data_IF_135890982441
#
_entry.id   IF_135890982441
#
_cell.length_a   1.000
_cell.length_b   1.000
_cell.length_c   1.000
_cell.angle_alpha   90.00
_cell.angle_beta   90.00
_cell.angle_gamma   90.00
#
_symmetry.space_group_name_H-M   'P 1'
#
loop_
_entity.id
_entity.type
_entity.pdbx_description
1 polymer ?
#
# COMPACT_ATOMS: atom_id res chain seq x y z
N UNK A 1 -30.00 1.20 32.29
CA UNK A 1 -30.24 1.94 31.15
C UNK A 1 -29.29 1.34 30.31
N UNK A 2 -28.62 1.22 29.27
CA UNK A 2 -27.81 0.69 27.95
C UNK A 2 -27.31 2.42 27.64
N UNK A 3 -25.99 2.39 27.92
CA UNK A 3 -25.05 3.30 27.71
C UNK A 3 -23.97 3.42 26.47
N UNK A 4 -23.70 4.38 25.85
CA UNK A 4 -22.77 3.76 24.86
C UNK A 4 -22.35 5.26 24.09
N UNK A 5 -21.14 5.24 22.77
CA UNK A 5 -20.38 5.50 22.40
C UNK A 5 -20.97 5.20 20.90
N UNK A 6 -21.53 6.16 19.74
CA UNK A 6 -21.64 5.67 18.58
C UNK A 6 -20.46 6.21 17.62
N UNK A 7 -19.75 5.71 17.62
CA UNK A 7 -18.63 6.27 16.53
C UNK A 7 -18.44 5.62 15.46
N UNK A 8 -18.08 6.61 14.38
CA UNK A 8 -17.68 6.80 12.87
C UNK A 8 -16.93 7.49 12.64
N UNK A 9 -16.29 7.41 11.18
CA UNK A 9 -15.01 8.54 10.56
C UNK A 9 -16.09 9.29 9.59
N UNK A 10 -16.68 10.06 8.87
CA UNK A 10 -16.85 10.78 7.55
C UNK A 10 -15.97 11.10 6.72
N UNK A 11 -15.96 10.61 5.50
CA UNK A 11 -14.97 11.34 4.12
C UNK A 11 -15.85 11.94 3.12
N UNK A 12 -15.50 13.02 2.56
CA UNK A 12 -15.81 14.17 1.66
C UNK A 12 -16.25 13.26 0.43
N UNK A 13 -16.13 11.99 -0.13
CA UNK A 13 -16.70 11.76 -1.15
C UNK A 13 -17.94 10.93 -1.75
N UNK A 14 -18.39 10.92 -3.05
CA UNK A 14 -19.42 9.98 -3.28
C UNK A 14 -18.63 8.63 -4.16
N UNK A 15 -18.98 7.72 -3.28
CA UNK A 15 -18.16 6.17 -4.01
C UNK A 15 -17.60 5.83 -2.98
N UNK A 16 -17.42 6.12 -1.94
CA UNK A 16 -16.60 5.45 -0.67
C UNK A 16 -17.50 4.46 -0.19
N UNK A 17 -16.77 3.05 -0.33
CA UNK A 17 -17.69 2.33 0.76
C UNK A 17 -17.80 2.56 2.01
N UNK A 18 -18.80 2.56 2.66
CA UNK A 18 -20.11 2.66 3.96
C UNK A 18 -19.03 1.16 5.14
N UNK A 19 -18.65 0.09 4.08
CA UNK A 19 -18.12 -1.31 4.99
C UNK A 19 -16.88 -1.07 5.47
N UNK A 20 -16.28 -0.01 4.95
CA UNK A 20 -14.93 0.03 5.21
C UNK A 20 -15.02 0.53 6.62
N UNK A 21 -13.58 -0.22 7.38
CA UNK A 21 -12.97 0.17 8.76
C UNK A 21 -11.77 0.91 8.98
N UNK A 22 -11.49 1.43 10.03
CA UNK A 22 -10.22 1.64 10.67
C UNK A 22 -10.17 1.25 12.17
N UNK A 23 -8.84 1.77 12.76
CA UNK A 23 -8.69 1.06 14.13
C UNK A 23 -8.97 2.52 14.93
N UNK A 24 -9.53 2.24 16.28
CA UNK A 24 -9.85 3.28 17.45
C UNK A 24 -9.52 2.85 18.44
N UNK A 25 -9.52 3.51 19.95
CA UNK A 25 -9.72 3.57 21.42
C UNK A 25 -10.36 4.03 21.67
N UNK A 26 -11.36 4.19 22.87
CA UNK A 26 -11.88 4.81 23.89
C UNK A 26 -11.35 4.72 25.13
N UNK A 27 -10.27 5.90 25.60
CA UNK A 27 -9.80 6.11 26.42
C UNK A 27 -10.96 6.58 27.56
N UNK A 28 -10.91 6.09 28.95
CA UNK A 28 -11.95 6.52 30.08
C UNK A 28 -10.71 7.70 30.65
N UNK A 29 -11.47 8.94 30.62
CA UNK A 29 -10.51 10.19 31.74
C UNK A 29 -10.85 9.76 33.50
N UNK A 30 -11.84 8.97 33.90
CA UNK A 30 -11.84 8.57 35.16
C UNK A 30 -11.02 7.56 35.13
N UNK A 31 -9.68 7.99 36.27
CA UNK A 31 -9.09 6.50 36.30
C UNK A 31 -9.56 5.19 37.17
N UNK A 32 -10.86 4.88 37.76
CA UNK A 32 -11.08 3.66 37.71
C UNK A 32 -11.97 3.38 36.29
N UNK A 33 -12.39 3.76 35.30
CA UNK A 33 -12.83 3.95 33.89
C UNK A 33 -12.87 3.04 33.47
N UNK A 34 -13.66 2.60 32.58
CA UNK A 34 -12.56 1.59 31.12
C UNK A 34 -12.77 1.66 29.92
N UNK A 35 -11.78 1.39 29.59
CA UNK A 35 -11.41 1.80 28.27
C UNK A 35 -11.19 0.29 27.47
N UNK A 36 -11.96 0.95 26.17
CA UNK A 36 -11.83 -0.27 24.80
C UNK A 36 -10.50 0.05 24.11
N UNK A 37 -9.81 -0.66 23.81
CA UNK A 37 -8.67 -0.97 22.77
C UNK A 37 -8.98 -1.32 21.76
N UNK A 38 -8.58 -0.81 20.96
CA UNK A 38 -8.97 -1.46 18.96
C UNK A 38 -9.91 -1.37 18.68
N UNK A 39 -11.06 -1.30 18.62
CA UNK A 39 -12.14 -1.12 18.71
C UNK A 39 -12.47 -0.47 16.86
N UNK A 40 -13.47 -0.78 16.29
CA UNK A 40 -14.02 -0.82 14.59
C UNK A 40 -14.24 0.11 14.80
N UNK A 41 -13.79 1.32 13.56
CA UNK A 41 -14.80 2.77 13.97
C UNK A 41 -14.95 2.59 12.16
N UNK A 42 -16.23 2.18 11.76
CA UNK A 42 -16.65 2.50 10.53
C UNK A 42 -16.72 3.66 9.80
N UNK A 43 -15.49 3.70 8.75
CA UNK A 43 -15.57 5.06 8.11
C UNK A 43 -16.10 5.09 6.07
N UNK A 44 -16.66 6.23 5.61
CA UNK A 44 -17.33 6.06 4.73
C UNK A 44 -18.25 7.37 4.09
N UNK A 45 -19.05 7.57 3.26
CA UNK A 45 -19.41 8.89 2.97
C UNK A 45 -20.62 9.18 3.83
N UNK A 46 -21.16 7.50 4.53
CA UNK A 46 -22.54 7.88 5.35
C UNK A 46 -22.17 6.75 6.19
N UNK A 47 -21.28 6.18 7.03
CA UNK A 47 -21.17 4.85 7.38
C UNK A 47 -22.63 4.98 8.45
N UNK A 48 -23.30 4.18 8.87
CA UNK A 48 -23.78 3.74 10.22
C UNK A 48 -22.48 3.09 11.19
N UNK A 49 -22.59 4.25 12.32
CA UNK A 49 -21.85 3.93 13.74
C UNK A 49 -21.53 3.06 14.43
N UNK A 50 -20.98 2.40 14.88
CA UNK A 50 -20.43 1.95 15.75
C UNK A 50 -21.17 1.94 17.22
N UNK A 51 -22.07 1.17 17.64
CA UNK A 51 -22.35 1.45 19.54
C UNK A 51 -21.09 0.52 20.13
N UNK A 52 -20.64 1.23 21.09
CA UNK A 52 -19.96 0.86 21.76
C UNK A 52 -20.27 1.07 23.36
N UNK A 53 -20.83 -0.20 24.73
CA UNK A 53 -20.99 0.19 25.55
C UNK A 53 -20.09 0.85 26.27
N UNK A 54 -20.32 1.88 27.65
CA UNK A 54 -19.53 2.10 28.40
C UNK A 54 -20.30 2.63 29.53
N UNK A 55 -19.68 2.80 30.50
CA UNK A 55 -20.34 3.46 32.15
C UNK A 55 -20.30 4.88 31.72
N UNK A 56 -21.59 5.35 32.35
CA UNK A 56 -21.30 7.08 32.05
C UNK A 56 -20.48 8.07 32.48
N UNK A 57 -19.76 8.68 31.94
CA UNK A 57 -18.22 9.51 32.29
C UNK A 57 -17.89 9.92 31.22
N UNK A 58 -16.84 10.38 31.38
CA UNK A 58 -15.81 11.13 30.39
C UNK A 58 -14.77 10.50 29.43
N UNK A 59 -14.94 10.70 28.16
CA UNK A 59 -13.64 9.72 27.55
C UNK A 59 -13.14 11.03 26.27
N UNK A 60 -12.08 9.87 25.79
CA UNK A 60 -11.29 10.67 25.03
C UNK A 60 -10.99 9.55 24.18
N UNK A 61 -12.12 9.66 22.67
CA UNK A 61 -11.61 8.79 21.64
C UNK A 61 -10.87 9.21 20.77
N UNK A 62 -10.34 7.76 20.69
CA UNK A 62 -9.07 7.96 19.23
C UNK A 62 -9.45 7.46 17.83
N UNK A 63 -8.95 7.65 16.46
CA UNK A 63 -8.80 7.25 15.75
C UNK A 63 -7.63 7.00 14.87
N UNK A 64 -6.98 5.53 14.95
CA UNK A 64 -5.75 5.70 14.29
C UNK A 64 -5.63 5.59 12.65
N UNK A 65 -5.34 6.64 12.21
CA UNK A 65 -5.24 6.35 10.32
C UNK A 65 -4.62 5.78 9.78
N UNK A 66 -4.43 5.30 8.77
CA UNK A 66 -3.42 4.47 7.91
C UNK A 66 -2.19 5.30 7.64
N UNK A 67 -2.92 6.64 7.76
CA UNK A 67 -1.76 7.58 7.33
C UNK A 67 -0.63 8.14 8.34
N UNK A 68 -1.10 7.38 9.71
CA UNK A 68 -0.23 7.32 10.74
C UNK A 68 -0.96 8.71 11.33
N UNK A 69 -1.97 9.40 10.95
CA UNK A 69 -2.79 10.76 11.87
C UNK A 69 -3.11 9.89 13.12
N UNK A 70 -3.56 10.64 14.07
CA UNK A 70 -4.41 10.39 15.04
C UNK A 70 -5.56 11.20 15.08
N UNK A 71 -6.61 11.16 15.01
CA UNK A 71 -7.55 11.83 15.42
C UNK A 71 -8.39 11.64 16.61
N UNK A 72 -8.49 12.28 17.58
CA UNK A 72 -8.85 13.08 19.19
C UNK A 72 -10.34 12.99 18.90
N UNK A 73 -11.27 13.15 19.68
CA UNK A 73 -12.51 13.47 20.05
C UNK A 73 -12.60 13.59 21.49
N UNK A 74 -13.58 14.43 22.32
CA UNK A 74 -13.99 14.18 23.46
C UNK A 74 -15.60 13.63 23.66
N UNK A 75 -15.40 13.01 24.63
CA UNK A 75 -16.93 12.63 24.55
C UNK A 75 -17.60 12.75 25.81
N UNK A 76 -18.66 12.85 26.26
CA UNK A 76 -19.75 12.66 27.84
C UNK A 76 -20.52 11.31 27.44
N UNK A 77 -20.30 10.13 28.16
CA UNK A 77 -21.25 8.87 27.91
C UNK A 77 -22.53 9.27 28.95
N UNK A 78 -23.64 9.37 28.36
CA UNK A 78 -24.70 9.85 29.71
C UNK A 78 -25.59 8.58 30.01
N UNK A 79 -26.02 8.06 30.95
CA UNK A 79 -26.98 7.20 31.17
C UNK A 79 -27.90 7.30 30.59
N UNK A 80 -28.18 5.99 30.07
CA UNK A 80 -29.59 5.47 28.58
C UNK A 80 -29.38 6.17 27.58
N UNK A 81 -28.54 6.89 27.45
CA UNK A 81 -28.11 7.43 26.11
C UNK A 81 -26.92 7.05 25.07
N UNK A 82 -27.14 7.04 23.71
CA UNK A 82 -26.20 6.78 23.01
C UNK A 82 -25.78 8.33 22.75
N UNK A 83 -24.52 7.96 22.71
CA UNK A 83 -23.47 9.65 22.47
C UNK A 83 -23.10 9.35 20.94
N UNK A 84 -23.46 10.32 20.08
CA UNK A 84 -22.72 10.15 18.94
C UNK A 84 -20.91 10.75 18.68
N UNK A 85 -19.91 10.34 18.29
CA UNK A 85 -18.87 10.64 18.31
C UNK A 85 -18.26 10.74 16.53
N UNK A 86 -18.39 11.83 16.07
CA UNK A 86 -18.54 11.76 14.95
C UNK A 86 -16.59 12.50 14.38
N UNK A 87 -16.23 11.68 13.82
CA UNK A 87 -15.15 12.21 13.00
C UNK A 87 -14.97 12.49 11.71
N UNK A 88 -14.51 13.94 11.66
CA UNK A 88 -14.56 14.53 10.17
C UNK A 88 -13.40 14.80 9.01
N UNK A 89 -13.38 14.31 8.52
CA UNK A 89 -11.82 13.64 7.63
C UNK A 89 -12.25 13.98 6.30
N UNK A 90 -12.86 15.46 5.82
CA UNK A 90 -13.56 15.65 4.30
C UNK A 90 -12.22 16.65 4.04
N UNK A 91 -11.44 17.30 4.37
CA UNK A 91 -10.31 18.30 3.89
C UNK A 91 -9.54 17.28 2.84
N UNK A 92 -9.94 16.79 2.21
CA UNK A 92 -9.31 15.93 1.12
C UNK A 92 -9.13 17.09 0.24
N UNK A 93 -8.18 17.16 -0.75
CA UNK A 93 -7.79 17.97 -1.74
C UNK A 93 -8.60 17.99 -2.73
N UNK A 94 -9.00 17.24 -3.00
CA UNK A 94 -10.16 16.63 -4.73
C UNK A 94 -11.11 15.71 -3.72
N UNK A 95 -12.52 15.57 -4.09
CA UNK A 95 -13.40 14.84 -3.61
C UNK A 95 -13.22 13.29 -3.79
N UNK A 96 -12.66 13.26 -5.36
CA UNK A 96 -12.33 11.79 -6.03
C UNK A 96 -11.18 11.55 -5.09
N UNK A 97 -10.32 11.87 -4.60
CA UNK A 97 -9.13 11.84 -3.57
C UNK A 97 -9.31 11.32 -2.08
N UNK A 98 -10.69 11.38 -1.62
CA UNK A 98 -10.91 10.94 -0.16
C UNK A 98 -10.13 9.59 0.30
N UNK A 99 -9.96 8.78 -0.62
CA UNK A 99 -9.51 7.13 -0.16
C UNK A 99 -7.79 7.43 -0.21
N UNK A 100 -7.20 7.94 -1.05
CA UNK A 100 -6.10 7.94 -1.40
C UNK A 100 -5.54 9.31 -0.18
N UNK A 101 -6.50 10.10 0.68
CA UNK A 101 -6.22 11.10 1.57
C UNK A 101 -6.23 10.04 3.12
N UNK A 102 -7.21 9.39 3.00
CA UNK A 102 -7.17 8.55 4.50
C UNK A 102 -5.92 7.61 4.32
N UNK A 103 -5.64 7.18 3.27
CA UNK A 103 -4.18 6.08 3.18
C UNK A 103 -2.76 7.55 3.16
N UNK A 104 -3.25 8.13 3.60
CA UNK A 104 -1.84 9.13 3.47
C UNK A 104 -1.12 10.06 2.44
N UNK A 105 -1.63 9.08 1.03
CA UNK A 105 -0.93 9.17 0.06
C UNK A 105 -0.97 10.54 -0.60
N UNK A 106 -2.17 11.57 0.36
CA UNK A 106 -1.85 13.33 -0.61
C UNK A 106 -2.28 13.98 1.04
N UNK A 107 -1.65 14.85 1.03
CA UNK A 107 -1.96 16.15 2.35
C UNK A 107 -3.45 16.56 2.32
N UNK A 108 -3.66 17.23 3.35
CA UNK A 108 -4.95 17.92 3.57
C UNK A 108 -5.12 18.92 2.57
N UNK A 109 -6.42 19.35 2.21
CA UNK A 109 -6.26 20.24 0.69
C UNK A 109 -6.02 21.87 1.51
N UNK A 110 -5.98 22.30 2.91
CA UNK A 110 -5.24 23.07 3.43
C UNK A 110 -4.11 23.05 3.28
N UNK A 111 -3.07 22.54 3.62
CA UNK A 111 -1.70 22.29 2.71
C UNK A 111 -1.45 21.97 1.64
N UNK A 112 -2.27 21.63 0.89
CA UNK A 112 -1.84 20.88 -0.81
C UNK A 112 -2.28 22.33 -1.51
N UNK A 113 -3.32 23.43 -1.46
CA UNK A 113 -3.84 23.87 -2.01
C UNK A 113 -2.94 25.68 -1.28
N UNK A 114 -2.18 25.35 -0.44
CA UNK A 114 -1.39 26.25 0.04
C UNK A 114 -0.79 27.15 -1.08
N UNK A 115 -0.11 28.36 -0.84
CA UNK A 115 0.48 29.39 -1.88
C UNK A 115 2.13 29.25 -1.83
N UNK A 116 2.54 28.63 -0.18
CA UNK A 116 3.63 28.86 -0.03
C UNK A 116 4.12 28.01 -0.52
N UNK A 117 5.58 27.67 -0.71
CA UNK A 117 6.62 26.93 -1.86
C UNK A 117 6.68 25.73 -0.64
N UNK A 118 6.45 24.16 -1.00
CA UNK A 118 6.71 23.34 -0.13
C UNK A 118 7.88 23.27 0.05
N UNK A 119 8.66 23.12 0.78
CA UNK A 119 10.13 22.84 1.23
C UNK A 119 10.89 22.08 0.12
N UNK A 120 11.94 21.57 -0.55
CA UNK A 120 12.85 21.25 -0.98
C UNK A 120 12.95 20.20 -0.01
N UNK A 121 12.57 18.60 -0.05
CA UNK A 121 13.68 18.00 1.08
C UNK A 121 14.73 17.68 0.74
N UNK A 122 16.00 18.44 1.52
CA UNK A 122 16.98 18.38 1.70
C UNK A 122 18.01 16.84 1.04
N UNK A 123 17.14 16.02 2.06
CA UNK A 123 17.72 14.31 1.54
C UNK A 123 17.22 13.80 0.10
N UNK A 124 18.56 13.23 -0.39
CA UNK A 124 18.43 12.50 -1.55
C UNK A 124 17.70 11.45 -1.43
N UNK A 125 17.01 10.84 -0.51
CA UNK A 125 16.11 10.02 -0.06
C UNK A 125 14.35 10.18 0.21
N UNK A 126 14.51 12.02 -0.38
CA UNK A 126 13.07 12.48 -0.26
C UNK A 126 12.95 12.51 -1.71
N UNK A 127 12.21 11.57 -2.19
CA UNK A 127 11.83 10.95 -3.85
C UNK A 127 10.82 11.44 -4.41
N UNK A 128 10.77 13.23 -4.53
CA UNK A 128 9.84 14.19 -5.34
C UNK A 128 9.69 13.78 -7.08
N UNK A 129 8.98 14.12 -7.53
CA UNK A 129 9.07 13.95 -9.02
C UNK A 129 9.17 15.47 -9.49
N UNK A 130 9.46 16.39 -8.98
CA UNK A 130 9.76 17.69 -9.46
C UNK A 130 10.91 17.57 -10.12
N UNK A 131 10.81 18.58 -11.18
CA UNK A 131 12.17 18.51 -11.59
C UNK A 131 12.39 19.83 -11.49
N UNK A 132 13.67 20.80 -10.85
CA UNK A 132 14.04 21.66 -10.40
C UNK A 132 13.77 22.95 -11.21
N UNK A 133 12.83 23.46 -11.48
CA UNK A 133 12.25 24.84 -11.81
C UNK A 133 12.32 26.23 -10.83
N UNK A 134 12.70 25.96 -9.34
CA UNK A 134 12.32 27.08 -8.61
C UNK A 134 13.51 28.29 -9.23
N UNK A 135 12.90 29.23 -9.68
CA UNK A 135 13.59 30.70 -9.64
C UNK A 135 14.21 31.05 -8.54
N UNK A 136 14.72 31.93 -8.61
CA UNK A 136 15.45 32.61 -6.78
C UNK A 136 14.71 33.02 -6.39
N UNK A 137 12.98 32.78 -6.28
CA UNK A 137 12.43 33.43 -5.21
C UNK A 137 11.07 32.10 -5.11
N UNK A 138 11.43 31.42 -5.69
CA UNK A 138 10.37 29.91 -5.07
C UNK A 138 9.24 30.12 -5.60
N UNK A 139 9.09 30.75 -6.79
CA UNK A 139 7.69 30.50 -7.43
C UNK A 139 7.92 29.64 -8.86
N UNK A 140 7.13 28.64 -8.82
CA UNK A 140 6.64 27.80 -10.26
C UNK A 140 6.20 28.63 -11.11
N UNK A 141 6.61 29.18 -11.50
CA UNK A 141 5.44 29.44 -12.86
C UNK A 141 4.40 28.43 -13.86
N UNK A 142 3.31 28.29 -13.76
CA UNK A 142 1.98 27.17 -14.34
C UNK A 142 2.43 26.89 -15.28
N UNK A 143 3.48 27.55 -15.96
CA UNK A 143 3.75 27.64 -17.90
C UNK A 143 5.84 26.80 -17.95
N UNK A 144 6.14 26.90 -16.59
CA UNK A 144 7.72 26.28 -17.06
C UNK A 144 8.13 24.64 -16.72
N UNK A 145 6.88 24.26 -15.79
CA UNK A 145 7.46 22.26 -16.14
C UNK A 145 6.43 21.74 -16.73
N UNK A 146 6.62 21.09 -17.95
CA UNK A 146 5.75 20.02 -18.30
C UNK A 146 5.29 19.37 -17.20
N UNK A 147 4.14 19.57 -16.45
CA UNK A 147 4.11 18.22 -15.48
C UNK A 147 2.73 17.59 -16.40
N UNK A 148 3.13 17.14 -17.49
CA UNK A 148 2.84 15.77 -18.20
C UNK A 148 3.53 14.47 -17.45
N UNK A 149 2.73 14.09 -16.56
CA UNK A 149 2.99 12.65 -15.91
C UNK A 149 2.22 12.17 -17.17
N UNK A 150 3.23 10.88 -18.17
CA UNK A 150 3.31 9.90 -18.67
C UNK A 150 2.90 8.48 -18.41
N UNK A 151 2.00 8.11 -17.62
CA UNK A 151 1.52 6.88 -17.34
C UNK A 151 1.59 5.81 -18.54
N UNK A 152 2.27 4.50 -18.77
CA UNK A 152 2.13 3.81 -19.69
C UNK A 152 1.64 2.16 -18.88
N UNK A 153 0.23 1.29 -19.29
CA UNK A 153 0.22 1.06 -18.64
C UNK A 153 1.10 -0.73 -19.43
N UNK A 154 1.31 -1.47 -18.64
CA UNK A 154 1.33 -2.78 -19.10
C UNK A 154 0.68 -3.90 -18.30
N UNK A 155 -0.02 -4.37 -19.39
CA UNK A 155 -1.21 -5.28 -18.90
C UNK A 155 -0.72 -7.03 -19.45
N UNK A 156 -0.13 -6.83 -19.54
CA UNK A 156 0.53 -8.21 -19.87
C UNK A 156 1.88 -8.43 -19.75
N UNK A 157 2.90 -9.30 -19.21
CA UNK A 157 4.62 -8.82 -19.07
C UNK A 157 4.89 -10.38 -18.86
N UNK A 158 6.41 -10.32 -19.78
CA UNK A 158 6.42 -11.57 -20.13
C UNK A 158 7.37 -12.51 -18.59
N UNK A 159 7.00 -13.69 -18.33
CA UNK A 159 7.64 -13.90 -17.27
C UNK A 159 8.90 -13.86 -17.18
N UNK A 160 9.68 -13.51 -18.22
CA UNK A 160 11.35 -13.44 -17.75
C UNK A 160 11.60 -11.74 -17.62
N UNK A 161 10.71 -11.55 -17.71
CA UNK A 161 10.77 -9.68 -17.69
C UNK A 161 10.82 -9.05 -15.86
N UNK A 162 10.16 -9.70 -15.22
CA UNK A 162 10.42 -9.50 -13.85
C UNK A 162 10.76 -10.01 -12.99
N UNK A 163 12.18 -11.03 -13.47
CA UNK A 163 13.02 -11.21 -12.53
C UNK A 163 13.93 -10.29 -11.98
N UNK A 164 14.76 -10.45 -10.74
CA UNK A 164 15.36 -9.30 -9.78
C UNK A 164 16.59 -8.83 -10.75
N UNK A 165 17.37 -9.74 -12.00
CA UNK A 165 18.23 -9.31 -13.01
C UNK A 165 17.36 -8.61 -13.75
N UNK A 166 16.36 -8.55 -14.21
CA UNK A 166 15.75 -7.69 -15.30
C UNK A 166 15.62 -6.83 -14.77
N UNK A 167 14.72 -6.67 -13.71
CA UNK A 167 14.39 -5.59 -12.99
C UNK A 167 15.60 -4.86 -12.56
N UNK A 168 17.13 -5.24 -12.38
CA UNK A 168 17.76 -4.28 -12.22
C UNK A 168 18.61 -3.72 -13.22
N UNK A 169 18.29 -4.43 -14.78
CA UNK A 169 18.98 -4.14 -15.66
C UNK A 169 17.86 -3.08 -16.68
N UNK A 170 16.71 -2.70 -16.02
CA UNK A 170 16.09 -1.78 -16.21
C UNK A 170 16.43 -0.67 -15.33
N UNK A 171 16.84 -0.57 -14.36
CA UNK A 171 18.00 0.84 -13.90
C UNK A 171 18.91 0.95 -14.65
N UNK A 172 19.74 0.02 -15.37
CA UNK A 172 20.85 0.19 -15.56
C UNK A 172 20.16 0.77 -17.19
N UNK A 173 19.26 1.04 -17.36
CA UNK A 173 19.01 1.52 -18.99
C UNK A 173 19.24 2.56 -19.25
N UNK A 174 20.13 3.32 -20.29
CA UNK A 174 20.59 4.70 -20.61
C UNK A 174 19.14 5.15 -20.95
N UNK A 175 18.92 6.84 -20.55
CA UNK A 175 18.21 7.61 -20.86
C UNK A 175 18.09 7.85 -22.37
N UNK A 176 16.44 8.01 -22.71
CA UNK A 176 15.85 8.18 -24.05
C UNK A 176 15.54 6.76 -24.70
N UNK A 177 16.45 5.11 -24.26
CA UNK A 177 15.79 3.98 -24.64
C UNK A 177 14.60 3.42 -24.04
N UNK A 178 13.03 3.33 -24.38
CA UNK A 178 12.49 2.69 -24.13
C UNK A 178 11.74 1.80 -23.29
N UNK A 179 11.42 1.67 -22.16
CA UNK A 179 11.29 0.97 -21.27
C UNK A 179 10.17 -0.30 -21.03
N UNK A 180 8.93 0.49 -21.62
CA UNK A 180 7.46 -0.41 -21.74
C UNK A 180 8.05 -1.50 -22.72
N UNK A 181 8.27 -1.36 -23.98
CA UNK A 181 8.59 -2.84 -24.67
C UNK A 181 9.61 -3.87 -24.32
N UNK A 182 10.20 -3.63 -22.72
CA UNK A 182 11.44 -4.60 -22.25
C UNK A 182 10.67 -5.44 -21.37
N UNK A 183 9.22 -4.76 -20.47
CA UNK A 183 8.79 -5.45 -19.88
C UNK A 183 7.17 -6.03 -20.26
N UNK A 184 6.77 -5.81 -21.38
CA UNK A 184 5.61 -6.00 -22.17
C UNK A 184 5.82 -7.67 -22.80
N UNK A 185 4.47 -8.25 -22.94
CA UNK A 185 4.30 -9.23 -24.07
C UNK A 185 3.42 -8.83 -25.08
N UNK A 186 2.98 -8.20 -24.57
CA UNK A 186 2.22 -7.12 -26.33
C UNK A 186 2.68 -5.61 -26.14
N UNK A 187 1.82 -4.88 -26.92
CA UNK A 187 2.15 -3.45 -27.10
C UNK A 187 1.59 -2.73 -25.88
N UNK A 188 2.64 -1.88 -25.39
CA UNK A 188 2.29 -1.16 -24.00
C UNK A 188 1.14 -0.14 -24.52
N UNK A 189 0.51 0.73 -23.63
CA UNK A 189 -0.56 1.13 -23.68
C UNK A 189 -0.87 2.44 -22.70
N UNK A 190 -0.34 3.51 -23.56
CA UNK A 190 -0.16 4.67 -22.86
C UNK A 190 -1.53 5.29 -22.47
N UNK A 191 -1.61 6.01 -21.17
CA UNK A 191 -3.40 5.99 -20.63
C UNK A 191 -2.92 7.75 -20.58
N UNK A 192 -4.29 8.32 -20.98
CA UNK A 192 -4.55 9.76 -20.76
C UNK A 192 -4.69 9.66 -19.83
N UNK A 193 -4.32 11.23 -19.32
CA UNK A 193 -4.02 11.82 -17.75
C UNK A 193 -5.86 11.98 -18.01
N UNK A 194 -6.25 11.84 -16.21
CA UNK A 194 -7.52 11.28 -15.99
C UNK A 194 -8.12 13.14 -16.30
N UNK A 195 -9.15 13.27 -16.64
CA UNK A 195 -10.12 14.23 -16.75
C UNK A 195 -10.86 14.60 -15.94
N UNK A 196 -10.12 15.37 -14.78
CA UNK A 196 -11.02 15.82 -13.66
C UNK A 196 -10.12 17.35 -13.73
N UNK A 197 -11.15 18.39 -13.34
CA UNK A 197 -10.69 19.75 -13.03
C UNK A 197 -9.90 20.04 -12.03
N UNK A 198 -8.45 20.20 -12.07
CA UNK A 198 -7.67 20.55 -11.39
C UNK A 198 -6.59 19.88 -10.42
N UNK A 199 -7.12 18.17 -11.14
CA UNK A 199 -6.25 16.91 -10.83
C UNK A 199 -4.87 16.99 -11.50
N UNK A 200 -4.63 17.76 -12.54
CA UNK A 200 -3.46 17.71 -13.60
C UNK A 200 -2.08 17.48 -13.06
N UNK A 201 -1.89 17.77 -11.83
CA UNK A 201 -0.40 17.62 -10.72
C UNK A 201 -0.83 16.64 -10.28
N UNK A 202 -2.25 16.08 -9.68
CA UNK A 202 -2.06 14.55 -9.04
C UNK A 202 -2.75 13.66 -9.85
N UNK A 203 -2.67 13.26 -11.09
CA UNK A 203 -3.42 12.60 -11.91
C UNK A 203 -3.59 11.18 -10.99
N UNK A 204 -4.67 10.52 -10.70
CA UNK A 204 -5.30 9.35 -10.18
C UNK A 204 -5.89 8.41 -11.30
N UNK A 205 -5.19 7.03 -11.28
CA UNK A 205 -5.44 6.36 -12.43
C UNK A 205 -6.24 5.15 -11.50
N UNK A 206 -7.54 4.70 -12.14
CA UNK A 206 -8.36 3.68 -11.73
C UNK A 206 -7.95 2.13 -12.26
N UNK A 207 -7.78 1.68 -11.86
CA UNK A 207 -7.78 0.04 -12.42
C UNK A 207 -8.80 -1.12 -11.90
N UNK A 208 -9.57 -1.74 -12.91
CA UNK A 208 -10.48 -2.92 -11.77
C UNK A 208 -10.13 -4.03 -13.08
N UNK A 209 -11.16 -5.16 -12.75
CA UNK A 209 -10.57 -6.69 -13.26
C UNK A 209 -10.21 -6.82 -14.65
N UNK A 210 -10.47 -5.96 -15.89
CA UNK A 210 -10.30 -6.01 -16.79
C UNK A 210 -9.00 -4.65 -17.71
N UNK A 211 -8.58 -4.14 -16.47
CA UNK A 211 -7.37 -2.69 -16.13
C UNK A 211 -8.02 -1.74 -16.37
N UNK A 212 -7.29 -0.89 -16.70
CA UNK A 212 -7.78 0.69 -16.82
C UNK A 212 -8.61 1.23 -16.82
N UNK A 213 -9.91 1.55 -15.67
CA UNK A 213 -10.86 2.11 -16.17
C UNK A 213 -11.29 3.56 -16.73
N UNK A 214 -12.06 3.40 -18.18
CA UNK A 214 -11.65 4.72 -19.12
C UNK A 214 -10.76 4.64 -19.60
N UNK A 215 -9.77 3.44 -19.81
CA UNK A 215 -8.44 3.81 -20.63
C UNK A 215 -8.56 2.32 -21.57
N UNK A 216 -7.49 2.31 -22.34
CA UNK A 216 -7.43 1.29 -23.28
C UNK A 216 -7.81 0.14 -22.92
N UNK A 217 -8.62 -1.24 -23.53
CA UNK A 217 -8.57 -2.68 -22.98
C UNK A 217 -7.36 -3.19 -23.80
N UNK A 218 -7.13 -4.53 -23.14
CA UNK A 218 -6.31 -5.22 -23.59
C UNK A 218 -6.16 -6.43 -22.57
N UNK A 219 -4.88 -7.49 -23.30
CA UNK A 219 -4.69 -8.13 -22.59
C UNK A 219 -4.54 -8.21 -20.91
N UNK A 220 -4.56 -9.02 -19.72
CA UNK A 220 -4.53 -9.15 -18.56
C UNK A 220 -3.86 -10.15 -18.18
N UNK A 221 -2.50 -10.07 -18.17
CA UNK A 221 -1.95 -11.40 -17.29
C UNK A 221 -1.85 -11.07 -15.89
N UNK A 222 -0.69 -12.35 -15.59
CA UNK A 222 -0.91 -12.57 -14.05
C UNK A 222 0.18 -11.56 -13.25
N UNK A 223 1.16 -10.63 -13.77
CA UNK A 223 1.83 -9.27 -13.67
C UNK A 223 1.40 -8.57 -14.58
N UNK A 224 1.41 -7.18 -13.77
CA UNK A 224 0.44 -5.87 -14.19
C UNK A 224 1.74 -4.79 -13.82
N UNK A 225 2.12 -3.63 -14.39
CA UNK A 225 2.74 -3.01 -14.01
C UNK A 225 2.28 -1.35 -14.97
N UNK A 226 2.66 -0.32 -14.01
CA UNK A 226 2.21 1.04 -14.51
C UNK A 226 3.78 1.90 -14.70
N UNK A 227 3.93 1.78 -16.21
CA UNK A 227 5.37 2.94 -16.00
C UNK A 227 4.96 4.11 -15.97
N UNK A 228 5.65 4.97 -15.28
CA UNK A 228 5.15 6.71 -14.42
C UNK A 228 6.34 7.14 -14.72
N UNK A 229 6.23 8.12 -16.06
CA UNK A 229 7.10 8.69 -16.24
C UNK A 229 7.11 10.51 -15.79
N UNK A 230 7.81 10.93 -15.10
CA UNK A 230 7.38 12.58 -15.11
C UNK A 230 8.62 13.10 -14.45
N UNK A 231 8.83 14.82 -14.90
CA UNK A 231 10.21 15.58 -15.09
C UNK A 231 11.61 15.12 -15.57
N UNK A 232 11.90 13.61 -15.59
CA UNK A 232 13.19 13.45 -16.10
C UNK A 232 13.04 11.90 -14.71
N UNK A 233 12.22 11.44 -13.56
CA UNK A 233 12.18 10.66 -13.20
C UNK A 233 11.00 9.29 -13.92
N UNK A 234 11.37 8.20 -13.34
CA UNK A 234 10.91 6.86 -13.91
C UNK A 234 10.48 5.90 -12.79
N UNK A 235 9.70 5.44 -12.44
CA UNK A 235 9.10 4.55 -11.83
C UNK A 235 8.45 3.64 -12.17
N UNK A 236 8.49 2.38 -11.76
CA UNK A 236 7.90 1.19 -12.35
C UNK A 236 6.70 0.75 -11.08
N UNK A 237 5.59 0.70 -11.45
CA UNK A 237 4.81 0.17 -10.39
C UNK A 237 4.43 -1.21 -10.80
N UNK A 238 4.45 -2.34 -9.29
CA UNK A 238 3.73 -3.13 -9.54
C UNK A 238 2.39 -2.93 -8.93
N UNK A 239 1.59 -3.66 -9.86
CA UNK A 239 -0.33 -3.32 -10.16
C UNK A 239 -0.61 -4.68 -9.20
N UNK A 240 -1.41 -4.42 -7.92
CA UNK A 240 -1.67 -5.37 -7.08
C UNK A 240 -3.14 -5.92 -7.82
N UNK A 241 -2.80 -6.21 -9.27
CA UNK A 241 -4.07 -7.41 -9.98
C UNK A 241 -3.93 -8.47 -10.79
N UNK A 242 -4.84 -9.23 -10.77
CA UNK A 242 -6.01 -8.97 -10.52
C UNK A 242 -6.44 -9.05 -8.60
N UNK A 243 -7.53 -8.26 -8.35
CA UNK A 243 -7.34 -8.37 -7.03
C UNK A 243 -9.10 -8.79 -7.13
N UNK A 244 -9.93 -9.28 -7.67
CA UNK A 244 -10.98 -10.02 -7.71
C UNK A 244 -12.05 -8.73 -8.43
N UNK A 245 -13.27 -8.17 -7.65
CA UNK A 245 -14.16 -7.13 -8.71
C UNK A 245 -13.66 -5.75 -8.10
N UNK A 246 -12.52 -5.41 -7.13
CA UNK A 246 -12.50 -4.15 -6.63
C UNK A 246 -11.03 -3.28 -7.29
N UNK A 247 -11.95 -2.05 -7.21
CA UNK A 247 -10.73 -1.22 -7.94
C UNK A 247 -9.56 -0.97 -7.27
N UNK A 248 -8.44 -0.86 -7.73
CA UNK A 248 -7.34 -0.59 -7.56
C UNK A 248 -6.81 1.13 -8.09
N UNK A 249 -6.32 2.25 -7.36
CA UNK A 249 -6.10 3.52 -7.45
C UNK A 249 -4.43 3.57 -7.75
N UNK A 250 -3.55 4.30 -8.73
CA UNK A 250 -2.78 4.71 -8.37
C UNK A 250 -2.63 6.57 -8.35
N UNK A 251 -2.02 6.47 -7.32
CA UNK A 251 -1.79 8.26 -7.70
C UNK A 251 -0.47 8.51 -7.74
N UNK A 252 -0.54 9.28 -9.30
CA UNK A 252 0.94 10.23 -9.28
C UNK A 252 0.86 11.17 -9.06
N UNK A 253 1.75 11.95 -7.87
CA UNK A 253 1.85 12.93 -7.23
C UNK A 253 2.49 13.93 -7.95
N UNK A 254 2.92 14.79 -8.61
CA UNK A 254 3.82 15.46 -9.75
C UNK A 254 4.04 16.58 -8.76
N UNK A 255 3.15 17.16 -7.76
CA UNK A 255 3.63 17.85 -6.82
C UNK A 255 4.59 17.31 -6.09
N UNK A 256 5.58 18.64 -5.16
CA UNK A 256 6.34 17.97 -4.15
C UNK A 256 5.20 17.76 -2.95
N UNK A 257 5.80 16.58 -1.85
CA UNK A 257 5.07 16.68 -1.10
C UNK A 257 5.93 16.30 -0.01
N UNK A 258 5.84 16.66 1.40
CA UNK A 258 7.09 16.85 2.53
C UNK A 258 6.63 15.40 2.81
N UNK A 259 5.83 14.44 3.09
CA UNK A 259 5.30 12.95 4.00
C UNK A 259 4.88 12.53 2.79
N UNK A 260 4.13 12.66 1.39
CA UNK A 260 3.74 11.85 0.95
C UNK A 260 4.71 10.58 -0.06
N UNK A 261 4.43 9.64 -0.67
CA UNK A 261 5.31 8.87 -2.48
C UNK A 261 4.55 9.48 -3.17
N UNK A 262 5.82 10.14 -3.82
CA UNK A 262 5.04 10.74 -5.43
C UNK A 262 4.67 9.79 -6.91
N UNK A 263 4.38 8.27 -6.06
CA UNK A 263 3.52 7.25 -6.63
C UNK A 263 3.32 6.41 -5.71
N UNK A 264 1.42 6.43 -5.48
CA UNK A 264 1.20 5.74 -4.43
C UNK A 264 0.51 4.40 -4.87
N UNK A 265 -0.08 3.46 -4.09
CA UNK A 265 -0.79 2.55 -4.60
C UNK A 265 -2.05 2.38 -3.44
N UNK A 266 -3.08 2.10 -3.85
CA UNK A 266 -3.98 2.37 -3.00
C UNK A 266 -5.45 0.78 -3.26
N UNK A 267 -5.67 0.15 -2.52
CA UNK A 267 -6.97 -0.54 -3.10
C UNK A 267 -8.15 -0.18 -2.37
N UNK A 268 -9.55 -0.53 -3.15
CA UNK A 268 -10.44 0.38 -2.51
C UNK A 268 -11.01 -1.23 -2.17
N UNK A 269 -10.70 -1.78 -0.98
CA UNK A 269 -11.74 -2.95 -0.94
C UNK A 269 -11.93 -2.96 0.66
N UNK A 270 -13.07 -2.89 1.04
CA UNK A 270 -13.28 -2.56 2.55
C UNK A 270 -12.87 -3.67 3.39
N UNK A 271 -12.57 -5.04 3.03
CA UNK A 271 -12.37 -5.39 4.09
C UNK A 271 -10.75 -5.45 4.10
N UNK A 272 -10.00 -4.89 3.30
CA UNK A 272 -8.23 -5.03 3.54
C UNK A 272 -7.94 -3.94 3.64
N UNK A 273 -8.38 -2.53 2.32
CA UNK A 273 -7.74 -1.57 2.18
C UNK A 273 -6.69 -1.02 3.06
N UNK A 274 -7.53 -0.69 3.79
CA UNK A 274 -6.73 0.11 5.30
C UNK A 274 -6.01 -0.50 5.94
N UNK A 275 -6.05 -2.15 5.97
CA UNK A 275 -4.86 -3.19 6.22
C UNK A 275 -3.81 -2.61 5.78
N UNK A 276 -3.65 -3.06 4.53
CA UNK A 276 -2.64 -2.52 3.52
C UNK A 276 -1.90 -1.73 3.77
N UNK A 277 -2.44 -0.09 4.09
CA UNK A 277 -1.43 1.00 4.23
C UNK A 277 -1.26 0.76 6.09
N UNK A 278 -1.97 0.16 6.84
CA UNK A 278 -1.47 -0.31 7.66
C UNK A 278 -0.04 -1.29 7.77
N UNK A 279 -0.42 -2.34 7.15
CA UNK A 279 0.85 -2.89 7.08
C UNK A 279 1.99 -2.09 6.29
N UNK A 280 1.77 -1.24 5.22
CA UNK A 280 3.04 -1.07 4.83
C UNK A 280 3.96 0.26 5.86
N UNK A 281 3.04 0.89 7.16
CA UNK A 281 3.40 1.57 8.08
C UNK A 281 4.26 0.46 9.13
N UNK A 282 4.19 -0.68 9.37
CA UNK A 282 4.46 -1.59 10.01
C UNK A 282 3.49 -1.59 11.09
N UNK A 283 2.49 -1.23 11.12
CA UNK A 283 1.52 -1.36 12.21
C UNK A 283 0.47 -2.62 11.79
N UNK A 284 1.43 -4.18 12.16
CA UNK A 284 0.48 -5.59 11.84
C UNK A 284 -0.16 -6.13 13.11
N UNK A 285 -0.12 -5.28 14.07
CA UNK A 285 -1.15 -5.55 15.08
C UNK A 285 -2.29 -4.75 14.63
N UNK A 286 -2.19 -3.45 14.56
CA UNK A 286 -3.35 -2.67 13.85
C UNK A 286 -4.24 -3.64 12.70
N UNK A 287 -3.48 -3.78 11.70
CA UNK A 287 -3.79 -4.49 10.47
C UNK A 287 -4.47 -6.05 10.82
N UNK A 288 -3.76 -6.66 11.52
CA UNK A 288 -4.54 -7.89 12.29
C UNK A 288 -5.72 -7.48 12.33
N UNK A 289 -6.38 -6.50 13.13
CA UNK A 289 -7.63 -6.04 13.51
C UNK A 289 -8.35 -6.10 12.38
N UNK A 290 -8.09 -5.68 11.11
CA UNK A 290 -9.02 -5.43 10.18
C UNK A 290 -9.48 -6.74 9.36
N UNK A 291 -7.90 -7.60 9.30
CA UNK A 291 -8.15 -8.83 8.80
C UNK A 291 -8.90 -9.68 9.61
N UNK A 292 -9.99 -9.22 10.55
CA UNK A 292 -10.90 -10.09 11.61
C UNK A 292 -10.58 -11.54 10.54
N UNK A 293 -11.07 -11.89 9.71
CA UNK A 293 -11.35 -13.40 9.28
C UNK A 293 -10.05 -13.53 8.16
N UNK A 294 -8.95 -13.06 8.77
CA UNK A 294 -7.92 -13.74 7.43
C UNK A 294 -7.91 -15.36 7.71
N UNK A 295 -8.59 -15.79 8.29
CA UNK A 295 -8.58 -17.17 8.49
C UNK A 295 -9.94 -17.60 7.46
N UNK A 296 -11.55 -16.89 7.22
CA UNK A 296 -11.99 -16.90 5.85
C UNK A 296 -11.77 -16.48 4.81
N UNK A 297 -10.50 -15.14 4.72
CA UNK A 297 -10.10 -14.68 3.60
C UNK A 297 -9.04 -15.70 3.11
N UNK A 298 -8.04 -16.54 3.96
CA UNK A 298 -7.55 -17.42 3.26
C UNK A 298 -8.17 -19.16 2.95
N UNK A 299 -9.19 -19.28 3.29
CA UNK A 299 -10.74 -20.36 3.17
C UNK A 299 -11.51 -20.39 1.89
N UNK A 300 -12.11 -18.80 1.65
CA UNK A 300 -12.50 -18.32 0.81
C UNK A 300 -12.10 -18.19 -0.64
N UNK A 301 -11.14 -17.36 -0.50
CA UNK A 301 -10.18 -16.69 -1.49
C UNK A 301 -8.86 -17.06 -2.29
N UNK A 302 -8.93 -18.25 -2.46
CA UNK A 302 -7.99 -18.84 -4.04
C UNK A 302 -8.48 -18.06 -5.11
N UNK A 303 -9.45 -17.32 -4.98
CA UNK A 303 -9.79 -16.06 -6.00
C UNK A 303 -8.86 -14.70 -5.91
N UNK A 304 -8.79 -14.74 -5.16
CA UNK A 304 -7.52 -13.46 -4.79
C UNK A 304 -6.20 -13.88 -3.64
N UNK A 305 -5.41 -14.54 -4.85
CA UNK A 305 -3.93 -14.89 -4.55
C UNK A 305 -3.01 -13.40 -3.46
N UNK A 306 -3.63 -12.25 -4.12
CA UNK A 306 -2.70 -11.21 -3.57
C UNK A 306 -3.35 -10.87 -1.97
N UNK A 307 -4.73 -10.93 -2.06
CA UNK A 307 -5.02 -10.45 -0.86
C UNK A 307 -4.74 -11.71 0.37
N UNK A 308 -4.44 -13.02 -0.24
CA UNK A 308 -4.12 -13.90 0.65
C UNK A 308 -3.02 -13.93 1.21
N UNK A 309 -1.83 -13.46 0.15
CA UNK A 309 -0.57 -13.39 0.67
C UNK A 309 -0.56 -11.95 1.43
N UNK A 310 -1.40 -10.82 1.08
CA UNK A 310 -1.49 -9.85 2.45
C UNK A 310 -2.07 -10.49 3.74
N UNK A 311 -2.62 -11.23 3.96
CA UNK A 311 -3.59 -11.79 4.92
C UNK A 311 -1.83 -12.59 5.77
N UNK A 312 -1.77 -13.42 5.14
CA UNK A 312 -0.39 -14.29 5.38
C UNK A 312 0.49 -13.26 6.03
N UNK A 313 1.04 -12.36 5.58
CA UNK A 313 1.69 -11.53 6.12
C UNK A 313 1.66 -10.96 7.37
N UNK A 314 0.46 -10.11 7.63
CA UNK A 314 -0.15 -9.90 8.71
C UNK A 314 -0.40 -10.94 10.35
N UNK A 315 -0.93 -12.49 9.54
CA UNK A 315 -0.82 -13.38 10.64
C UNK A 315 0.68 -13.81 11.03
N UNK A 316 1.62 -14.29 10.00
CA UNK A 316 2.99 -14.34 10.04
C UNK A 316 3.46 -13.30 11.10
N UNK A 317 3.21 -12.05 10.85
CA UNK A 317 3.94 -11.00 11.49
C UNK A 317 3.52 -10.83 13.33
N UNK A 318 2.23 -11.58 13.06
CA UNK A 318 1.82 -11.22 14.32
C UNK A 318 1.28 -12.23 15.53
N UNK A 319 1.89 -13.51 14.53
CA UNK A 319 1.71 -14.91 15.25
C UNK A 319 2.94 -15.06 16.29
N UNK A 320 2.43 -15.08 17.62
CA UNK A 320 3.27 -15.51 18.77
C UNK A 320 3.45 -17.10 18.76
N UNK A 321 2.64 -17.50 18.46
CA UNK A 321 2.94 -19.14 18.30
C UNK A 321 3.93 -19.67 18.31
N UNK A 322 4.53 -20.79 18.85
CA UNK A 322 5.96 -21.59 18.93
C UNK A 322 5.27 -22.93 17.88
N UNK A 323 4.14 -23.61 17.31
CA UNK A 323 3.82 -24.41 16.97
C UNK A 323 3.09 -24.64 15.95
N UNK A 324 3.00 -25.75 15.08
CA UNK A 324 2.22 -25.76 13.91
C UNK A 324 0.80 -25.64 14.33
N UNK A 325 -0.07 -24.32 13.45
CA UNK A 325 -1.02 -23.53 13.31
C UNK A 325 -1.71 -24.50 12.38
N UNK A 326 -3.46 -24.28 12.15
CA UNK A 326 -4.46 -24.50 11.59
C UNK A 326 -4.25 -24.16 10.24
N UNK A 327 -3.24 -23.51 10.11
CA UNK A 327 -3.59 -22.21 8.78
C UNK A 327 -2.36 -22.48 7.87
N UNK A 328 -1.19 -23.43 8.95
CA UNK A 328 0.07 -23.43 7.84
C UNK A 328 -0.07 -24.37 6.68
N UNK A 329 -1.26 -25.63 6.39
CA UNK A 329 -1.08 -25.74 5.43
C UNK A 329 -2.00 -24.92 3.71
N UNK A 330 -2.51 -23.59 4.76
CA UNK A 330 -2.46 -22.87 3.65
C UNK A 330 -1.64 -22.03 3.03
N UNK A 331 -0.63 -21.56 3.60
CA UNK A 331 0.49 -20.94 3.37
C UNK A 331 1.55 -21.90 1.69
N UNK A 332 1.10 -23.49 2.57
CA UNK A 332 2.23 -24.54 1.09
C UNK A 332 1.04 -23.88 0.04
N UNK A 333 -0.57 -24.38 0.28
CA UNK A 333 -0.82 -23.81 -1.07
C UNK A 333 -1.22 -22.90 -1.72
N UNK A 334 -0.74 -21.80 -0.99
CA UNK A 334 -0.47 -20.19 -1.53
C UNK A 334 0.85 -20.63 -2.46
N UNK A 335 1.83 -20.57 -1.91
CA UNK A 335 2.89 -21.26 -2.27
C UNK A 335 2.64 -22.15 -3.45
N UNK A 336 2.20 -23.20 -3.73
CA UNK A 336 2.23 -24.50 -4.69
C UNK A 336 1.03 -24.00 -5.50
N UNK A 337 0.09 -23.44 -5.19
CA UNK A 337 -1.23 -22.90 -6.09
C UNK A 337 -0.67 -21.67 -7.02
N UNK A 338 0.59 -20.81 -6.91
CA UNK A 338 0.67 -19.67 -7.77
C UNK A 338 1.92 -19.64 -8.01
N UNK A 339 2.87 -20.41 -8.94
CA UNK A 339 4.01 -20.45 -9.23
C UNK A 339 4.55 -18.98 -9.45
N UNK A 340 3.88 -17.88 -10.02
CA UNK A 340 4.25 -16.73 -10.60
C UNK A 340 3.82 -15.69 -9.18
N UNK A 341 3.63 -16.17 -8.24
CA UNK A 341 3.77 -15.10 -6.99
C UNK A 341 4.78 -15.64 -6.11
N UNK A 342 5.88 -14.85 -5.84
CA UNK A 342 6.94 -14.77 -5.01
C UNK A 342 6.86 -15.00 -3.65
N UNK A 343 5.52 -14.26 -3.27
CA UNK A 343 4.87 -13.92 -2.06
C UNK A 343 5.23 -15.13 -1.17
N UNK A 344 4.27 -16.23 -1.56
CA UNK A 344 3.92 -17.26 -1.17
C UNK A 344 4.98 -18.36 -1.55
N UNK A 345 5.74 -18.51 -2.01
CA UNK A 345 7.11 -19.13 -1.46
C UNK A 345 7.66 -18.33 -0.11
N UNK A 346 8.08 -16.86 -0.06
CA UNK A 346 8.41 -16.11 1.05
C UNK A 346 7.92 -16.32 2.27
N UNK A 347 6.49 -16.07 1.93
CA UNK A 347 5.54 -16.53 3.31
C UNK A 347 5.95 -18.17 3.97
N UNK A 348 5.86 -19.07 3.22
CA UNK A 348 6.46 -20.50 3.26
C UNK A 348 8.24 -20.76 4.08
N UNK A 349 8.53 -20.01 3.24
CA UNK A 349 10.37 -19.87 4.01
C UNK A 349 10.18 -19.79 5.59
N UNK A 350 9.45 -18.40 5.24
CA UNK A 350 9.76 -17.56 6.54
C UNK A 350 8.93 -17.93 7.87
N UNK A 351 7.63 -19.20 7.38
CA UNK A 351 7.00 -19.83 8.91
C UNK A 351 7.96 -20.93 8.59
N UNK A 352 8.40 -21.45 7.84
CA UNK A 352 9.65 -22.49 8.29
C UNK A 352 10.64 -22.00 9.32
N UNK A 353 11.24 -21.00 8.91
CA UNK A 353 12.06 -20.60 9.35
C UNK A 353 11.85 -20.03 11.00
N UNK A 354 10.63 -19.89 11.20
CA UNK A 354 9.98 -18.91 12.63
C UNK A 354 10.37 -20.04 13.76
N UNK A 355 9.68 -21.44 13.22
CA UNK A 355 9.62 -22.78 13.76
C UNK A 355 10.78 -22.80 15.35
N UNK A 356 10.00 -23.71 15.96
CA UNK A 356 11.48 -23.53 17.08
C UNK A 356 12.13 -25.06 16.64
N UNK A 357 11.39 -25.88 15.80
CA UNK A 357 12.68 -27.05 14.97
C UNK A 357 12.45 -26.34 13.53
N UNK A 358 13.30 -25.83 13.11
CA UNK A 358 12.91 -25.15 11.76
C UNK A 358 13.59 -26.43 10.83
N UNK A 359 12.55 -26.31 9.74
CA UNK A 359 13.54 -27.18 8.39
C UNK A 359 13.96 -26.11 7.53
N UNK A 360 15.25 -26.03 7.97
CA UNK A 360 16.07 -25.07 7.28
C UNK A 360 16.59 -25.65 6.15
N UNK A 361 16.29 -27.04 5.29
CA UNK A 361 16.71 -27.54 4.04
C UNK A 361 15.63 -26.39 2.95
N UNK A 362 14.31 -27.32 3.63
CA UNK A 362 13.25 -26.39 3.13
C UNK A 362 12.72 -24.95 2.80
N UNK A 363 12.92 -24.47 4.23
CA UNK A 363 13.08 -22.67 3.71
C UNK A 363 14.39 -22.50 2.75
N UNK A 364 15.43 -22.90 3.02
CA UNK A 364 16.06 -22.41 1.89
C UNK A 364 15.43 -22.56 0.75
N UNK A 365 15.13 -24.03 0.25
CA UNK A 365 14.45 -24.39 -0.98
C UNK A 365 13.48 -23.26 -1.51
N UNK A 366 12.81 -22.43 -0.96
CA UNK A 366 11.62 -22.03 -0.69
C UNK A 366 11.81 -20.67 -0.96
N UNK A 367 13.03 -20.15 -0.25
CA UNK A 367 13.92 -18.96 -0.79
C UNK A 367 14.36 -18.70 -2.05
N UNK A 368 15.09 -19.61 -2.77
CA UNK A 368 15.77 -19.53 -3.48
C UNK A 368 14.53 -20.16 -4.75
N UNK A 369 13.31 -20.76 -4.37
CA UNK A 369 12.13 -20.36 -5.51
C UNK A 369 11.78 -19.13 -5.27
N UNK A 370 11.43 -18.54 -4.59
CA UNK A 370 10.95 -17.27 -4.41
C UNK A 370 11.31 -16.53 -5.11
N UNK A 371 12.69 -16.21 -5.15
CA UNK A 371 13.85 -15.21 -6.44
C UNK A 371 13.87 -15.69 -7.64
N UNK A 372 13.82 -17.16 -8.01
CA UNK A 372 13.65 -17.71 -8.78
C UNK A 372 12.60 -17.36 -9.82
N UNK A 373 11.05 -16.83 -8.91
CA UNK A 373 9.71 -16.73 -9.61
C UNK A 373 9.73 -15.05 -9.69
N UNK A 374 10.85 -14.39 -9.56
CA UNK A 374 10.81 -12.91 -9.73
C UNK A 374 10.54 -12.13 -8.58
N UNK A 375 10.32 -10.94 -8.40
CA UNK A 375 9.89 -9.79 -7.52
C UNK A 375 8.55 -10.05 -6.82
N UNK A 376 8.69 -9.21 -5.64
CA UNK A 376 7.58 -9.87 -4.86
C UNK A 376 6.39 -8.69 -5.36
N UNK A 377 4.84 -9.09 -4.93
CA UNK A 377 4.41 -7.83 -5.09
C UNK A 377 4.04 -7.16 -4.25
N UNK A 378 4.42 -7.39 -3.05
CA UNK A 378 4.68 -6.59 -1.46
C UNK A 378 6.43 -6.42 -1.10
N UNK A 379 6.42 -5.27 -0.76
CA UNK A 379 7.44 -4.33 -0.62
C UNK A 379 7.52 -5.25 0.79
N UNK A 380 7.24 -5.46 1.80
CA UNK A 380 7.35 -6.16 2.80
C UNK A 380 8.28 -7.73 2.78
N UNK A 381 6.93 -8.23 1.09
CA UNK A 381 8.10 -9.79 0.73
C UNK A 381 9.79 -9.45 0.35
N UNK A 382 9.72 -8.23 -0.24
CA UNK A 382 11.54 -7.85 -0.44
C UNK A 382 11.88 -8.09 1.08
N UNK A 383 11.68 -7.18 1.86
CA UNK A 383 12.13 -7.39 3.43
C UNK A 383 12.38 -8.92 3.38
N UNK A 384 11.48 -9.71 3.78
CA UNK A 384 11.61 -10.59 4.11
C UNK A 384 12.03 -11.86 3.85
N UNK A 385 12.36 -11.37 2.22
CA UNK A 385 13.27 -12.21 1.32
C UNK A 385 15.01 -11.64 1.42
N UNK A 386 15.19 -10.48 1.97
CA UNK A 386 16.37 -10.55 2.19
C UNK A 386 16.82 -11.24 3.98
N UNK A 387 15.62 -10.92 4.98
CA UNK A 387 16.24 -11.46 6.48
C UNK A 387 16.49 -12.75 5.89
N UNK A 388 15.17 -13.56 4.97
CA UNK A 388 15.40 -15.06 4.79
C UNK A 388 16.69 -15.42 4.16
N UNK A 389 16.98 -14.69 3.11
CA UNK A 389 18.31 -15.12 2.32
C UNK A 389 19.53 -15.28 3.46
N UNK A 390 19.47 -13.95 3.92
CA UNK A 390 20.73 -13.53 5.01
C UNK A 390 21.03 -14.98 6.21
N UNK A 391 20.21 -16.11 6.69
CA UNK A 391 20.01 -16.97 7.23
C UNK A 391 20.44 -18.34 6.86
N UNK A 392 21.43 -18.32 5.47
CA UNK A 392 22.31 -18.47 4.79
C UNK A 392 23.41 -18.47 4.72
N UNK A 393 24.26 -17.89 5.28
CA UNK A 393 25.41 -17.07 4.77
C UNK A 393 26.63 -17.74 4.02
N UNK A 394 26.62 -19.11 4.57
CA UNK A 394 27.01 -20.31 4.08
C UNK A 394 27.19 -21.04 2.43
N UNK A 395 25.88 -20.43 2.25
CA UNK A 395 25.59 -20.56 0.91
C UNK A 395 25.25 -20.00 -0.41
N UNK A 396 26.93 -20.19 -1.06
CA UNK A 396 27.01 -19.34 -2.26
C UNK A 396 25.67 -19.02 -3.26
N UNK A 397 24.95 -19.62 -3.39
CA UNK A 397 23.66 -19.27 -4.06
C UNK A 397 22.90 -18.34 -3.04
N UNK A 398 22.63 -18.58 -1.70
CA UNK A 398 21.84 -17.65 -1.04
C UNK A 398 22.27 -16.42 -1.42
N UNK A 399 23.97 -16.09 -0.76
CA UNK A 399 24.43 -14.84 -0.43
C UNK A 399 24.80 -14.46 -2.40
N UNK A 400 24.48 -15.30 -3.40
CA UNK A 400 24.77 -14.24 -4.65
C UNK A 400 23.43 -13.40 -4.75
N UNK A 401 22.21 -14.30 -4.45
CA UNK A 401 20.82 -14.04 -4.44
C UNK A 401 20.25 -12.73 -3.66
N UNK A 402 21.24 -12.64 -2.26
CA UNK A 402 20.31 -11.64 -1.51
C UNK A 402 21.35 -10.36 -1.99
N UNK A 403 22.74 -10.38 -2.54
CA UNK A 403 23.50 -9.56 -3.35
C UNK A 403 22.29 -8.98 -4.21
N UNK A 404 21.70 -9.01 -4.65
CA UNK A 404 20.83 -9.25 -6.19
C UNK A 404 19.34 -8.55 -5.48
N UNK A 405 18.81 -9.48 -4.39
CA UNK A 405 17.56 -8.57 -3.75
C UNK A 405 18.51 -7.35 -2.65
N UNK A 406 19.21 -6.80 -2.32
CA UNK A 406 19.61 -5.82 -1.98
C UNK A 406 20.15 -4.62 -2.59
N UNK A 407 20.40 -4.73 -3.81
CA UNK A 407 20.32 -3.67 -5.43
C UNK A 407 19.25 -3.56 -5.28
N UNK A 408 18.12 -4.33 -5.52
CA UNK A 408 16.95 -4.03 -5.98
C UNK A 408 16.26 -3.30 -4.66
N UNK A 409 16.49 -3.50 -3.65
CA UNK A 409 15.90 -2.44 -2.57
C UNK A 409 16.23 -1.53 -2.08
N UNK A 410 17.34 -0.98 -3.01
CA UNK A 410 17.45 0.14 -2.95
C UNK A 410 17.19 1.31 -4.16
N UNK A 411 16.07 0.80 -5.10
CA UNK A 411 15.63 1.05 -5.66
C UNK A 411 14.13 1.29 -5.71
N UNK A 412 13.89 0.64 -4.83
CA UNK A 412 12.48 -0.06 -3.83
C UNK A 412 11.88 1.42 -3.10
N UNK A 413 10.75 2.07 -3.10
CA UNK A 413 9.90 2.82 -2.04
C UNK A 413 9.35 1.73 -1.26
N UNK A 414 9.89 2.02 0.30
CA UNK A 414 9.53 1.05 1.37
C UNK A 414 8.64 1.50 1.96
N UNK A 415 8.11 2.18 1.35
CA UNK A 415 6.67 3.34 2.51
C UNK A 415 5.43 2.61 1.71
N UNK A 416 5.77 2.52 0.54
CA UNK A 416 4.33 1.72 -0.33
C UNK A 416 3.99 0.13 -0.21
N UNK A 417 3.29 0.01 -0.05
CA UNK A 417 2.22 -1.04 0.40
C UNK A 417 2.79 -2.21 -1.01
N UNK A 418 3.00 -1.71 -1.86
CA UNK A 418 3.35 -2.73 -3.20
C UNK A 418 4.50 -2.32 -3.79
N UNK A 419 5.34 -2.90 -4.07
CA UNK A 419 6.57 -2.63 -5.13
C UNK A 419 6.51 -1.60 -5.79
N UNK A 420 7.08 -0.44 -5.82
CA UNK A 420 7.85 0.69 -6.33
C UNK A 420 8.81 0.28 -6.70
N UNK A 421 10.02 0.32 -7.85
CA UNK A 421 11.11 0.50 -8.26
C UNK A 421 11.06 2.07 -9.32
N UNK A 422 12.47 3.08 -8.38
CA UNK A 422 12.59 4.16 -9.07
C UNK A 422 13.49 3.93 -9.56
N UNK A 423 13.27 3.40 -11.17
CA UNK A 423 14.24 3.25 -11.79
C UNK A 423 15.59 4.20 -12.69
N UNK A 424 14.51 5.49 -12.07
CA UNK A 424 15.29 6.85 -12.62
C UNK A 424 15.19 8.25 -11.89
N UNK A 425 16.15 9.26 -11.30
CA UNK A 425 15.75 10.23 -10.24
C UNK A 425 16.20 11.34 -11.79
N UNK A 426 15.52 12.18 -11.40
CA UNK A 426 16.03 13.50 -12.82
C UNK A 426 16.99 14.09 -11.53
N UNK A 427 18.01 14.01 -13.00
CA UNK A 427 19.64 14.34 -12.40
C UNK A 427 19.70 15.79 -12.45
N UNK A 428 19.48 16.64 -11.31
CA UNK A 428 20.11 18.00 -11.35
C UNK A 428 21.60 18.00 -11.57
N UNK A 429 21.76 18.78 -12.84
CA UNK A 429 22.69 19.36 -12.61
C UNK A 429 23.14 21.06 -13.40
#
# INVERSE_FOLDING_TARGET
>A
MSTALAVRLLLSSTGESNEAVIVGDIHSADPEGESLRNILIPCGSSPEPSSYPVPPGRYLVSAALPSGLVLTENAVAVEGRETPVDFVMTDSPYETHSWQYLMGNIEPGSVYHAASPVPLPESVASRSMVAHVARADGEIPESAVDLTGLATWIGDSAPASWSFASMLALGETPPGVPLAPRISSGEPRPLPAPDAAGEAVTPLYRFGPGGPLGGPAGPVGERQFLLVEAAGSLRLVTLPLPWGATEVEVLVNLRQSPTGSAVAVAVRDPAVGAGLAYMAQGALDTAARLFTDVEAMLYSKFQNPLAAAAGSYVLIGTDHSRGETYWDPWLERLDEGFPWLADGAILRATRLLRRPSPDLKEARHRLTEAFDRGVPFYTLGLSWLIDGLSAFPDDPACVRRLGEVRRLSWLADMREPFLILDLRQGSTR
#
